data_IF_157881364008
#
_entry.id   IF_157881364008
#
_cell.length_a   1.000
_cell.length_b   1.000
_cell.length_c   1.000
_cell.angle_alpha   90.00
_cell.angle_beta   90.00
_cell.angle_gamma   90.00
#
_symmetry.space_group_name_H-M   'P 1'
#
loop_
_entity.id
_entity.type
_entity.pdbx_description
1 polymer ?
#
# COMPACT_ATOMS: atom_id res chain seq x y z
N UNK A 1 -31.70 -16.63 22.09
CA UNK A 1 -31.61 -15.81 20.80
C UNK A 1 -30.73 -14.72 21.03
N UNK A 2 -29.30 -15.04 21.10
CA UNK A 2 -28.19 -14.14 21.64
C UNK A 2 -26.79 -13.54 20.47
N UNK A 3 -26.78 -14.89 20.15
CA UNK A 3 -25.69 -15.07 19.12
C UNK A 3 -25.45 -14.88 17.83
N UNK A 4 -26.91 -14.48 17.01
CA UNK A 4 -26.77 -13.75 15.90
C UNK A 4 -25.91 -12.60 15.60
N UNK A 5 -26.05 -11.69 16.45
CA UNK A 5 -25.94 -9.67 16.30
C UNK A 5 -24.24 -9.43 16.26
N UNK A 6 -23.36 -10.92 17.14
CA UNK A 6 -22.17 -10.50 16.79
C UNK A 6 -21.13 -10.87 15.79
N UNK A 7 -22.24 -10.93 14.60
CA UNK A 7 -21.01 -11.42 13.26
C UNK A 7 -21.33 -10.83 12.50
N UNK A 8 -21.95 -9.89 12.72
CA UNK A 8 -22.52 -8.56 11.99
C UNK A 8 -21.57 -7.37 11.88
N UNK A 9 -21.35 -7.14 14.02
CA UNK A 9 -20.42 -6.26 13.97
C UNK A 9 -18.93 -6.02 13.07
N UNK A 10 -18.57 -7.46 12.27
CA UNK A 10 -17.64 -7.66 11.61
C UNK A 10 -17.39 -6.92 10.24
N UNK A 11 -18.35 -6.55 9.47
CA UNK A 11 -18.41 -5.60 8.62
C UNK A 11 -18.90 -4.11 8.56
N UNK A 12 -18.69 -3.20 9.49
CA UNK A 12 -19.29 -1.84 9.51
C UNK A 12 -18.65 -1.30 8.02
N UNK A 13 -19.99 -1.47 7.49
CA UNK A 13 -20.39 -0.72 6.18
C UNK A 13 -19.64 0.50 5.92
N UNK A 14 -20.49 1.07 7.01
CA UNK A 14 -20.01 2.86 6.70
C UNK A 14 -18.58 2.94 6.68
N UNK A 15 -18.07 2.30 7.94
CA UNK A 15 -16.50 2.43 7.90
C UNK A 15 -15.87 2.26 6.30
N UNK A 16 -16.51 1.13 5.92
CA UNK A 16 -15.74 0.74 4.67
C UNK A 16 -16.41 1.48 3.39
N UNK A 17 -17.74 1.91 3.14
CA UNK A 17 -18.09 2.61 2.50
C UNK A 17 -17.01 4.40 2.46
N UNK A 18 -17.29 4.69 3.75
CA UNK A 18 -15.89 5.83 3.94
C UNK A 18 -14.55 5.47 3.33
N UNK A 19 -13.78 4.54 3.92
CA UNK A 19 -12.61 3.82 3.01
C UNK A 19 -12.48 3.84 1.73
N UNK A 20 -13.51 3.21 1.28
CA UNK A 20 -13.19 2.82 -0.15
C UNK A 20 -13.90 4.45 -1.63
N UNK A 21 -14.52 5.31 -0.32
CA UNK A 21 -14.57 6.76 -1.19
C UNK A 21 -13.69 7.56 -1.18
N UNK A 22 -12.36 7.39 -0.33
CA UNK A 22 -11.38 8.09 -0.51
C UNK A 22 -10.84 8.53 -1.75
N UNK A 23 -10.58 8.92 -2.33
CA UNK A 23 -9.77 8.68 -3.70
C UNK A 23 -8.44 8.41 -3.53
N UNK A 24 -7.67 8.55 -2.38
CA UNK A 24 -6.45 7.76 -2.21
C UNK A 24 -6.77 6.78 -1.79
N UNK A 25 -7.53 5.98 -1.16
CA UNK A 25 -7.74 4.47 -0.76
C UNK A 25 -8.98 4.16 -1.67
N UNK A 26 -9.23 4.78 -2.64
CA UNK A 26 -9.90 3.69 -3.51
C UNK A 26 -9.38 3.09 -4.84
N UNK A 27 -8.10 3.44 -4.54
CA UNK A 27 -7.02 2.90 -6.10
C UNK A 27 -6.39 2.29 -4.92
N UNK A 28 -6.24 2.20 -3.94
CA UNK A 28 -6.28 0.45 -3.23
C UNK A 28 -6.69 -0.69 -3.67
N UNK A 29 -8.30 -0.20 -3.47
CA UNK A 29 -9.52 -0.84 -3.48
C UNK A 29 -9.55 -1.69 -5.32
N UNK A 30 -9.35 -0.64 -5.91
CA UNK A 30 -9.32 -1.14 -7.53
C UNK A 30 -8.32 -1.86 -7.95
N UNK A 31 -7.11 -1.36 -6.86
CA UNK A 31 -5.80 -3.02 -7.45
C UNK A 31 -6.39 -4.12 -6.61
N UNK A 32 -6.84 -4.57 -5.75
CA UNK A 32 -7.55 -5.45 -4.90
C UNK A 32 -8.58 -6.00 -5.89
N UNK A 33 -9.25 -5.49 -6.24
CA UNK A 33 -10.65 -6.22 -7.15
C UNK A 33 -9.44 -6.31 -8.95
N UNK A 34 -9.26 -5.13 -9.56
CA UNK A 34 -8.43 -5.72 -10.48
C UNK A 34 -7.45 -7.09 -10.48
N UNK A 35 -6.59 -6.95 -10.06
CA UNK A 35 -5.73 -8.01 -9.67
C UNK A 35 -6.33 -9.04 -9.28
N UNK A 36 -7.41 -9.15 -8.16
CA UNK A 36 -8.11 -10.42 -7.56
C UNK A 36 -8.92 -10.73 -8.68
N UNK A 37 -9.61 -10.04 -9.45
CA UNK A 37 -10.07 -10.66 -10.62
C UNK A 37 -9.10 -11.15 -12.06
N UNK A 38 -8.31 -10.20 -12.12
CA UNK A 38 -7.29 -11.15 -13.03
C UNK A 38 -6.65 -12.54 -13.22
N UNK A 39 -6.57 -12.57 -11.23
CA UNK A 39 -5.79 -13.86 -11.16
C UNK A 39 -7.10 -14.99 -11.20
N UNK A 40 -7.88 -14.64 -10.92
CA UNK A 40 -9.32 -15.70 -10.73
C UNK A 40 -9.50 -16.18 -12.20
N UNK A 41 -9.44 -15.19 -13.05
CA UNK A 41 -9.81 -15.63 -14.69
C UNK A 41 -8.65 -16.33 -14.73
N UNK A 42 -7.69 -16.14 -14.81
CA UNK A 42 -6.17 -17.05 -14.58
C UNK A 42 -6.34 -18.46 -13.96
N UNK A 43 -6.86 -18.58 -13.13
CA UNK A 43 -6.49 -19.55 -12.27
C UNK A 43 -7.74 -20.55 -12.50
N UNK A 44 -9.02 -19.85 -13.04
CA UNK A 44 -10.52 -20.73 -13.77
C UNK A 44 -9.88 -21.03 -15.40
N UNK A 45 -9.11 -20.32 -15.91
CA UNK A 45 -8.74 -20.48 -17.45
C UNK A 45 -7.56 -21.80 -16.96
N UNK A 46 -6.72 -21.77 -16.05
CA UNK A 46 -5.57 -23.01 -16.26
C UNK A 46 -6.56 -24.24 -15.41
N UNK A 47 -7.00 -23.79 -14.40
CA UNK A 47 -7.80 -24.77 -14.01
C UNK A 47 -8.99 -25.79 -14.78
N UNK A 48 -9.49 -25.28 -15.50
CA UNK A 48 -10.66 -25.64 -16.48
C UNK A 48 -9.40 -26.35 -18.06
N UNK A 49 -8.31 -25.90 -18.41
CA UNK A 49 -7.58 -25.80 -19.50
C UNK A 49 -8.11 -25.41 -20.93
N UNK A 50 -8.99 -24.30 -20.63
CA UNK A 50 -9.96 -23.97 -21.63
C UNK A 50 -10.37 -22.52 -20.90
N UNK A 51 -10.24 -21.48 -22.09
CA UNK A 51 -11.06 -20.26 -21.65
C UNK A 51 -12.49 -20.05 -21.81
N UNK A 52 -12.85 -20.43 -20.59
CA UNK A 52 -14.37 -20.18 -20.41
C UNK A 52 -14.45 -18.90 -20.58
N UNK A 53 -16.22 -18.38 -20.85
CA UNK A 53 -16.46 -16.76 -21.35
C UNK A 53 -16.65 -16.28 -20.37
N UNK A 54 -16.39 -16.73 -18.68
CA UNK A 54 -16.64 -16.36 -18.07
C UNK A 54 -15.46 -16.01 -17.03
N UNK A 55 -14.05 -16.78 -17.67
CA UNK A 55 -12.51 -16.74 -17.51
C UNK A 55 -12.27 -15.06 -18.09
N UNK A 56 -12.96 -15.25 -19.61
CA UNK A 56 -12.40 -13.97 -20.65
C UNK A 56 -13.31 -12.39 -19.41
N UNK A 57 -14.77 -12.97 -19.47
CA UNK A 57 -15.54 -11.80 -18.37
C UNK A 57 -14.60 -11.16 -17.38
N UNK A 58 -13.86 -12.10 -16.87
CA UNK A 58 -13.22 -11.60 -15.32
C UNK A 58 -11.53 -10.96 -16.14
N UNK A 59 -10.80 -11.48 -16.72
CA UNK A 59 -10.32 -11.09 -17.51
C UNK A 59 -10.48 -9.29 -18.43
N UNK A 60 -11.49 -9.24 -18.75
CA UNK A 60 -12.26 -8.03 -19.62
C UNK A 60 -12.16 -6.69 -18.40
N UNK A 61 -13.17 -7.35 -16.84
CA UNK A 61 -13.16 -6.43 -16.30
C UNK A 61 -11.60 -5.36 -15.52
N UNK A 62 -10.63 -6.90 -14.90
CA UNK A 62 -9.59 -6.34 -15.00
C UNK A 62 -8.90 -5.07 -15.46
N UNK A 63 -9.02 -5.63 -16.74
CA UNK A 63 -8.54 -4.83 -18.00
C UNK A 63 -8.90 -3.30 -18.13
N UNK A 64 -10.38 -3.81 -17.98
CA UNK A 64 -11.09 -2.39 -18.02
C UNK A 64 -10.33 -1.30 -16.47
N UNK A 65 -10.42 -1.88 -15.55
CA UNK A 65 -10.24 -1.38 -14.12
C UNK A 65 -8.71 -0.48 -14.01
N UNK A 66 -7.67 -1.70 -14.50
CA UNK A 66 -6.19 -1.47 -15.46
C UNK A 66 -6.23 -0.02 -16.40
N UNK A 67 -7.04 0.31 -17.01
CA UNK A 67 -6.86 0.78 -17.52
C UNK A 67 -7.64 2.35 -17.06
N UNK A 68 -8.26 2.34 -16.45
CA UNK A 68 -8.90 3.37 -15.31
C UNK A 68 -7.92 3.92 -14.65
N UNK A 69 -7.22 3.05 -13.92
CA UNK A 69 -6.46 3.43 -12.65
C UNK A 69 -5.29 4.05 -13.66
N UNK A 70 -5.01 4.10 -14.90
CA UNK A 70 -3.93 5.50 -15.55
C UNK A 70 -4.37 6.49 -15.31
N UNK A 71 -5.50 6.69 -15.98
CA UNK A 71 -6.47 7.81 -15.84
C UNK A 71 -6.32 9.04 -14.36
N UNK A 72 -7.26 7.76 -13.55
CA UNK A 72 -6.71 8.46 -12.16
C UNK A 72 -5.66 8.66 -11.72
N UNK A 73 -4.13 8.02 -12.28
CA UNK A 73 -3.27 8.25 -11.30
C UNK A 73 -2.72 9.44 -12.32
N UNK A 74 -3.28 10.52 -12.84
CA UNK A 74 -2.43 11.62 -14.07
C UNK A 74 -1.81 12.63 -12.88
N UNK A 75 -2.11 12.72 -11.73
CA UNK A 75 -1.28 13.41 -11.10
C UNK A 75 -0.45 12.79 -9.78
N UNK A 76 -0.07 11.66 -10.27
CA UNK A 76 0.63 10.81 -9.56
C UNK A 76 2.26 11.58 -9.44
N UNK A 77 2.87 11.76 -10.78
CA UNK A 77 4.07 12.69 -11.01
C UNK A 77 4.19 13.69 -10.23
N UNK A 78 3.26 14.45 -10.34
CA UNK A 78 3.39 16.00 -9.12
C UNK A 78 3.14 15.75 -7.77
N UNK A 79 2.40 14.29 -7.55
CA UNK A 79 2.33 13.68 -6.13
C UNK A 79 4.26 13.47 -5.75
N UNK A 80 4.61 11.96 -6.51
CA UNK A 80 6.36 12.26 -6.40
C UNK A 80 7.47 13.38 -6.24
N UNK A 81 7.19 14.47 -6.76
CA UNK A 81 7.71 15.36 -7.16
C UNK A 81 7.94 15.92 -5.43
N UNK A 82 6.68 16.30 -5.43
CA UNK A 82 6.43 16.78 -3.98
C UNK A 82 7.02 16.00 -3.11
N UNK A 83 6.76 14.85 -2.76
CA UNK A 83 7.32 13.83 -1.97
C UNK A 83 8.80 13.80 -2.12
N UNK A 84 9.53 13.83 -3.01
CA UNK A 84 10.98 14.38 -3.27
C UNK A 84 11.78 15.95 -2.52
N UNK A 85 10.90 16.34 -3.09
CA UNK A 85 11.15 17.80 -2.36
C UNK A 85 11.24 18.40 -1.10
N UNK A 86 9.67 17.94 -0.95
CA UNK A 86 9.18 18.37 0.70
C UNK A 86 9.56 16.82 1.51
N UNK A 87 9.91 15.76 1.32
CA UNK A 87 9.79 14.64 2.31
C UNK A 87 8.23 14.06 2.78
N UNK A 88 6.98 14.16 2.17
CA UNK A 88 5.84 14.32 2.25
C UNK A 88 5.13 12.79 2.82
N UNK A 89 6.43 11.64 2.19
CA UNK A 89 5.99 10.56 2.65
C UNK A 89 7.08 9.63 3.55
N UNK A 90 7.77 10.53 4.18
CA UNK A 90 8.48 10.14 5.43
C UNK A 90 7.23 10.99 6.67
N UNK A 91 7.40 9.65 8.05
CA UNK A 91 6.70 10.11 9.11
C UNK A 91 8.05 10.84 9.53
N UNK A 92 7.35 11.64 11.06
CA UNK A 92 8.15 12.06 11.72
C UNK A 92 9.22 11.70 12.58
N UNK A 93 9.04 10.48 13.09
CA UNK A 93 10.14 9.66 13.54
C UNK A 93 10.92 8.78 12.88
N UNK A 94 11.24 8.83 11.65
CA UNK A 94 11.55 8.51 10.58
C UNK A 94 13.16 8.83 10.74
N UNK A 95 14.09 7.72 10.50
CA UNK A 95 15.71 7.91 10.72
C UNK A 95 16.07 8.21 9.37
N UNK A 96 17.18 9.20 9.66
CA UNK A 96 17.71 9.58 8.03
C UNK A 96 18.35 8.67 7.07
N UNK A 97 18.43 7.52 7.42
CA UNK A 97 18.38 6.07 6.26
C UNK A 97 16.99 6.11 5.56
N UNK A 98 15.90 6.15 6.68
CA UNK A 98 14.63 5.70 6.07
C UNK A 98 14.52 7.14 5.16
N UNK A 99 14.33 7.98 5.40
CA UNK A 99 14.38 9.64 4.78
C UNK A 99 14.86 9.29 3.39
N UNK A 100 16.06 8.73 3.20
CA UNK A 100 16.76 8.73 1.92
C UNK A 100 16.28 7.24 1.14
N UNK A 101 15.97 6.42 1.75
CA UNK A 101 15.25 5.33 1.03
C UNK A 101 13.81 5.91 0.53
N UNK A 102 13.41 6.43 1.26
CA UNK A 102 11.35 7.08 0.82
C UNK A 102 12.01 8.51 -0.16
N UNK A 103 13.30 8.90 0.04
CA UNK A 103 13.57 9.98 -1.27
C UNK A 103 13.87 9.06 -2.84
N UNK A 104 14.50 7.40 -2.66
CA UNK A 104 14.48 6.92 -3.72
C UNK A 104 13.39 6.35 -4.45
N UNK A 105 12.36 6.13 -3.09
CA UNK A 105 10.64 5.81 -3.56
C UNK A 105 10.13 7.07 -4.27
N UNK A 106 10.60 8.28 -4.32
CA UNK A 106 9.69 9.01 -4.83
C UNK A 106 10.13 9.16 -5.90
N UNK A 107 11.73 9.08 -6.53
CA UNK A 107 12.55 9.31 -7.62
C UNK A 107 11.85 8.35 -8.50
N UNK A 108 11.74 7.32 -8.30
CA UNK A 108 11.64 5.73 -8.83
C UNK A 108 10.26 6.19 -9.31
N UNK A 109 9.29 6.53 -8.61
CA UNK A 109 7.91 7.24 -8.72
C UNK A 109 7.91 8.32 -10.12
N UNK A 110 8.77 9.29 -9.83
CA UNK A 110 8.97 10.52 -10.97
C UNK A 110 9.29 9.53 -12.30
N UNK A 111 10.34 8.14 -12.35
CA UNK A 111 10.17 7.76 -13.86
C UNK A 111 9.20 6.94 -13.91
N UNK A 112 8.29 6.12 -12.82
CA UNK A 112 7.43 5.07 -13.57
C UNK A 112 5.79 6.39 -14.12
N UNK A 113 5.37 7.59 -13.47
CA UNK A 113 4.32 7.98 -13.88
C UNK A 113 4.77 8.24 -15.80
N UNK A 114 5.55 9.12 -16.06
CA UNK A 114 5.88 9.79 -17.41
C UNK A 114 5.75 8.47 -18.06
N UNK A 115 6.29 7.41 -17.71
CA UNK A 115 6.14 5.94 -18.37
C UNK A 115 4.96 5.23 -18.23
N UNK A 116 4.38 4.97 -17.70
CA UNK A 116 2.99 4.52 -17.35
C UNK A 116 1.96 5.47 -18.57
N UNK A 117 1.95 6.89 -18.23
CA UNK A 117 1.11 7.87 -18.61
C UNK A 117 1.58 7.90 -20.32
N UNK A 118 2.90 7.46 -20.96
CA UNK A 118 3.60 7.21 -22.50
C UNK A 118 3.08 5.91 -23.23
N UNK A 119 3.05 4.75 -22.42
CA UNK A 119 2.23 3.51 -22.51
C UNK A 119 1.03 3.86 -22.51
N UNK A 120 0.16 3.92 -22.10
CA UNK A 120 -0.85 4.17 -21.92
C UNK A 120 -1.80 5.27 -23.52
N UNK A 121 -0.49 6.26 -23.62
CA UNK A 121 -1.13 7.21 -25.08
C UNK A 121 -1.06 6.11 -26.12
N UNK A 122 0.36 5.28 -25.68
CA UNK A 122 0.28 4.60 -26.96
C UNK A 122 -1.07 3.31 -27.54
N UNK A 123 -1.85 2.98 -25.95
CA UNK A 123 -2.40 2.20 -26.01
C UNK A 123 -3.62 2.69 -26.86
N UNK A 124 -4.24 3.69 -26.42
CA UNK A 124 -5.55 4.44 -26.88
C UNK A 124 -5.10 5.50 -27.78
N UNK A 125 -4.20 5.88 -28.07
CA UNK A 125 -4.31 6.68 -29.15
C UNK A 125 -2.56 6.31 -29.72
N UNK A 126 -2.51 5.04 -30.54
CA UNK A 126 -0.98 4.51 -31.54
C UNK A 126 -0.84 5.47 -32.67
N UNK A 127 -1.53 6.30 -33.09
CA UNK A 127 -1.16 7.67 -34.11
C UNK A 127 -0.76 8.91 -33.77
N UNK A 128 -0.90 8.74 -32.21
CA UNK A 128 -0.41 10.17 -31.71
C UNK A 128 1.26 10.09 -31.34
N UNK A 129 1.68 9.21 -30.82
CA UNK A 129 2.98 8.42 -30.63
C UNK A 129 3.52 7.55 -31.01
N UNK A 130 4.53 7.47 -32.02
CA UNK A 130 4.83 6.16 -32.28
C UNK A 130 6.15 5.48 -31.41
N UNK A 131 5.49 5.12 -31.05
CA UNK A 131 5.90 4.34 -29.66
C UNK A 131 5.86 2.94 -29.30
N UNK A 132 6.67 2.23 -28.96
CA UNK A 132 5.98 0.72 -28.28
C UNK A 132 5.63 1.02 -27.35
N UNK A 133 4.44 0.89 -27.13
CA UNK A 133 3.59 1.10 -25.71
C UNK A 133 4.05 -0.18 -24.74
N UNK A 134 4.09 -1.26 -25.50
CA UNK A 134 4.51 -2.77 -24.43
C UNK A 134 6.23 -2.49 -24.04
N UNK A 135 6.54 -1.77 -24.73
CA UNK A 135 8.04 -1.94 -24.07
C UNK A 135 8.31 -0.95 -23.19
N UNK A 136 7.43 0.34 -23.60
CA UNK A 136 7.14 1.29 -22.12
C UNK A 136 6.58 0.87 -20.70
N UNK A 137 5.34 -0.05 -21.07
CA UNK A 137 4.88 -0.50 -20.27
C UNK A 137 5.71 -1.42 -19.06
N UNK A 138 6.49 -2.51 -20.12
CA UNK A 138 7.31 -2.92 -19.19
C UNK A 138 8.66 -2.04 -18.37
N UNK A 139 9.09 -0.95 -18.92
CA UNK A 139 9.73 -0.18 -18.22
C UNK A 139 8.99 0.56 -16.74
N UNK A 140 8.10 0.88 -17.23
CA UNK A 140 7.33 1.37 -15.98
C UNK A 140 7.07 0.45 -15.18
N UNK A 141 6.80 -0.89 -15.39
CA UNK A 141 6.32 -1.71 -14.61
C UNK A 141 7.64 -2.45 -13.65
N UNK A 142 8.97 -1.89 -14.41
CA UNK A 142 10.18 -2.25 -13.60
C UNK A 142 10.52 -0.89 -12.84
N UNK A 143 10.45 0.52 -12.72
CA UNK A 143 10.38 1.08 -12.26
C UNK A 143 9.62 1.63 -10.78
N UNK A 144 8.28 0.84 -11.03
CA UNK A 144 7.28 0.59 -10.07
C UNK A 144 7.72 -0.95 -8.70
N UNK A 145 8.18 -1.56 -9.78
CA UNK A 145 8.48 -2.79 -9.06
C UNK A 145 10.37 -2.02 -8.49
N UNK A 146 11.00 -1.68 -8.51
CA UNK A 146 12.40 -0.74 -7.73
C UNK A 146 11.31 0.10 -6.24
N UNK A 147 10.44 0.68 -6.50
CA UNK A 147 9.38 1.33 -5.75
C UNK A 147 8.76 0.45 -4.39
N UNK A 148 8.46 -0.97 -5.57
CA UNK A 148 7.60 -1.87 -3.78
C UNK A 148 8.92 -2.35 -3.45
N UNK A 149 9.94 -2.98 -3.85
CA UNK A 149 11.40 -3.47 -2.89
C UNK A 149 11.83 -2.34 -1.88
N UNK A 150 11.82 -1.08 -2.44
CA UNK A 150 11.90 -0.08 -1.51
C UNK A 150 11.06 -0.14 -0.62
N UNK A 151 9.92 0.24 -0.65
CA UNK A 151 8.90 0.22 0.49
C UNK A 151 8.81 -0.73 1.32
N UNK A 152 8.75 -2.38 0.90
CA UNK A 152 9.09 -3.13 1.53
C UNK A 152 10.14 -3.00 2.54
N UNK A 153 11.77 -2.50 2.00
CA UNK A 153 12.75 -2.43 2.68
C UNK A 153 12.56 -1.38 4.16
N UNK A 154 11.58 0.00 3.76
CA UNK A 154 11.43 1.29 4.26
C UNK A 154 10.19 0.88 5.66
N UNK A 155 9.68 0.10 4.97
CA UNK A 155 8.71 -0.46 6.32
C UNK A 155 9.03 -1.97 7.48
N UNK A 156 9.81 -2.70 6.73
CA UNK A 156 10.84 -3.41 7.89
C UNK A 156 11.94 -2.81 8.73
N UNK A 157 12.41 -1.54 8.39
CA UNK A 157 12.96 -0.89 9.43
C UNK A 157 11.98 -0.15 10.45
N UNK A 158 11.08 0.63 9.56
CA UNK A 158 10.27 1.22 11.14
C UNK A 158 9.30 0.26 11.72
N UNK A 159 9.09 -1.02 11.20
CA UNK A 159 8.78 -1.83 12.03
C UNK A 159 9.36 -2.64 13.17
N UNK A 160 11.18 -2.68 12.98
CA UNK A 160 11.81 -2.95 14.00
C UNK A 160 12.22 -1.95 14.19
N UNK A 161 12.06 -0.39 13.97
CA UNK A 161 12.43 0.63 15.11
C UNK A 161 11.22 0.82 16.47
N UNK A 162 9.84 0.47 15.56
CA UNK A 162 8.94 0.64 16.78
C UNK A 162 8.75 -0.61 17.79
N UNK A 163 8.87 -1.85 16.73
CA UNK A 163 9.49 -2.97 18.05
C UNK A 163 10.47 -2.61 18.89
N UNK A 164 11.53 -2.17 18.79
CA UNK A 164 12.93 -1.50 19.97
C UNK A 164 12.16 -0.64 20.65
N UNK A 165 11.59 0.55 20.32
CA UNK A 165 10.65 2.07 21.09
C UNK A 165 9.80 0.85 22.24
N UNK A 166 8.84 0.37 21.44
CA UNK A 166 7.67 -0.61 22.47
C UNK A 166 8.41 -1.47 23.41
N UNK A 167 9.70 -2.30 22.87
CA UNK A 167 10.36 -2.71 24.33
C UNK A 167 10.91 -1.59 25.70
N UNK A 168 11.82 -0.98 25.07
CA UNK A 168 12.35 0.30 26.15
C UNK A 168 10.95 0.50 27.09
N UNK A 169 9.92 0.86 26.29
CA UNK A 169 8.66 1.33 26.73
C UNK A 169 8.13 0.28 27.80
N UNK A 170 8.02 -0.86 27.66
CA UNK A 170 8.10 -2.09 28.67
C UNK A 170 8.76 -2.15 30.08
N UNK A 171 9.68 -2.14 29.32
CA UNK A 171 11.32 -2.11 30.33
C UNK A 171 11.41 -0.57 31.68
N UNK A 172 11.00 0.60 30.83
CA UNK A 172 10.80 1.50 31.74
C UNK A 172 9.74 1.60 32.48
N UNK A 173 8.02 1.25 32.04
CA UNK A 173 7.43 0.87 32.82
C UNK A 173 6.93 -0.39 33.98
N UNK A 174 7.82 -1.47 33.47
CA UNK A 174 8.41 -2.34 34.44
C UNK A 174 9.09 -2.00 35.65
N UNK A 175 10.12 -1.18 35.93
CA UNK A 175 11.51 -0.38 36.20
C UNK A 175 10.60 0.41 37.36
N UNK A 176 9.56 1.45 36.69
CA UNK A 176 8.82 2.52 37.62
C UNK A 176 8.03 1.75 38.21
N UNK A 177 7.89 0.70 37.86
CA UNK A 177 6.32 -0.36 39.21
C UNK A 177 7.47 -0.81 39.97
N UNK A 178 8.55 -1.31 39.68
CA UNK A 178 9.50 -1.72 40.77
C UNK A 178 10.15 -0.78 41.78
N UNK A 179 10.38 0.30 41.22
CA UNK A 179 10.54 1.49 42.20
C UNK A 179 9.70 1.51 43.06
N UNK A 180 7.82 1.79 42.29
CA UNK A 180 6.69 1.83 43.33
C UNK A 180 6.78 1.07 44.04
N UNK A 181 7.36 -0.59 44.18
CA UNK A 181 6.85 -1.84 45.24
C UNK A 181 7.95 -0.91 46.35
N UNK A 182 9.26 -1.20 45.59
CA UNK A 182 10.08 -1.11 46.49
C UNK A 182 10.43 0.20 47.83
N UNK A 183 9.61 2.00 47.23
CA UNK A 183 9.24 2.22 48.10
C UNK A 183 8.24 2.32 48.64
N UNK A 184 7.22 1.59 48.43
CA UNK A 184 6.31 0.81 49.18
C UNK A 184 6.68 -0.20 50.70
N UNK A 185 7.91 -1.32 50.22
CA UNK A 185 8.60 -1.64 50.88
C UNK A 185 9.03 -1.18 51.99
N UNK A 186 9.97 -0.04 51.50
CA UNK A 186 10.66 0.74 52.37
C UNK A 186 10.46 1.98 53.32
N UNK A 187 8.52 1.85 53.22
CA UNK A 187 8.33 3.21 53.88
C UNK A 187 6.63 2.23 54.84
N UNK A 188 6.69 1.09 55.00
CA UNK A 188 5.72 0.19 55.50
C UNK A 188 4.51 0.48 55.67
N UNK A 189 3.96 0.92 54.40
CA UNK A 189 2.19 0.84 54.22
C UNK A 189 1.73 -0.66 54.66
N UNK A 190 1.85 -1.05 55.64
CA UNK A 190 0.92 -2.49 55.57
C UNK A 190 -0.44 -1.91 55.34
N UNK A 191 -1.52 -2.15 54.32
CA UNK A 191 -2.51 -2.11 54.23
C UNK A 191 -3.25 -3.37 55.07
N UNK A 192 -4.09 -2.83 56.25
CA UNK A 192 -4.80 -3.54 57.27
C UNK A 192 -6.22 -3.35 56.19
#
# INVERSE_FOLDING_TARGET
MADADKSLALLDVDKFARYSSSTFRADKFYKTIGYGLGAMGHLMAHATQQETETSKGFKAIASNISMARYVIRFTGGLESYAAWKNGSWCYGDDSDHVKRIVSLQALSMLVYYPLEHTSYVGFVAPKLLNVDAMQISRLSCRAWGVYILLDVYANALRIRALTAKEKQIKEQKDLSGEEVIAAFTVYGLDWN
#
